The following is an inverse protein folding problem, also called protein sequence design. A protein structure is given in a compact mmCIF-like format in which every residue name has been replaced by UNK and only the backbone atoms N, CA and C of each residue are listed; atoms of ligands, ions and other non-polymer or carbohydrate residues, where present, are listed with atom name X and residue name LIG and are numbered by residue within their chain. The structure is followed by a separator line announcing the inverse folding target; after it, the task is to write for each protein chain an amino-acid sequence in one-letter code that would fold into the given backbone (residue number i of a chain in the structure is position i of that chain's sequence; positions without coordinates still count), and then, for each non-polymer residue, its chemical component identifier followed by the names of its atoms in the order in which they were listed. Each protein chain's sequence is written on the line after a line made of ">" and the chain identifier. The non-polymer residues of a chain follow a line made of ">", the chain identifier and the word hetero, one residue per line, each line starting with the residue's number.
data_IF_323315896935
#
_entry.id   IF_323315896935
#
_cell.length_a   1.000
_cell.length_b   1.000
_cell.length_c   1.000
_cell.angle_alpha   90.00
_cell.angle_beta   90.00
_cell.angle_gamma   90.00
#
_symmetry.space_group_name_H-M   'P 1'
#
loop_
_entity.id
_entity.type
_entity.pdbx_description
1 polymer ?
#
# COMPACT_ATOMS: atom_id res chain seq x y z
N UNK A 1 -6.22 13.31 24.40
CA UNK A 1 -5.60 13.96 23.95
C UNK A 1 -5.30 13.93 22.59
N UNK A 2 -5.55 15.04 21.80
CA UNK A 2 -6.22 15.14 20.63
C UNK A 2 -5.07 14.71 19.85
N UNK A 3 -5.70 13.61 18.93
CA UNK A 3 -4.95 12.58 17.99
C UNK A 3 -5.27 13.68 16.55
N UNK A 4 -4.08 14.58 16.54
CA UNK A 4 -3.89 15.70 15.26
C UNK A 4 -3.52 14.70 14.36
N UNK A 5 -4.27 14.54 13.01
CA UNK A 5 -3.68 13.85 11.63
C UNK A 5 -2.51 14.66 11.33
N UNK A 6 -1.89 13.68 11.14
CA UNK A 6 0.08 14.20 10.60
C UNK A 6 -0.13 14.65 9.10
N UNK A 7 -0.77 16.06 8.63
CA UNK A 7 -0.84 16.45 7.61
C UNK A 7 0.86 16.51 6.74
N UNK A 8 1.67 16.77 7.60
CA UNK A 8 2.84 16.73 7.17
C UNK A 8 3.44 15.54 6.37
N UNK A 9 3.10 14.41 6.87
CA UNK A 9 3.46 13.09 6.72
C UNK A 9 2.82 12.29 5.72
N UNK A 10 1.26 12.39 5.80
CA UNK A 10 0.62 12.80 4.44
C UNK A 10 1.14 13.27 3.11
N UNK A 11 1.82 14.65 3.01
CA UNK A 11 2.20 15.42 2.14
C UNK A 11 3.96 14.47 1.99
N UNK A 12 4.46 13.56 2.21
CA UNK A 12 5.34 13.12 1.81
C UNK A 12 5.09 11.70 1.37
N UNK A 13 3.59 11.42 0.96
CA UNK A 13 2.78 10.14 0.51
C UNK A 13 2.35 11.05 -0.86
N UNK A 14 2.13 12.44 -0.05
CA UNK A 14 0.81 13.18 -1.50
C UNK A 14 1.79 14.41 -2.47
N UNK A 15 2.09 13.72 -3.75
CA UNK A 15 2.89 14.93 -4.73
C UNK A 15 1.89 15.55 -5.38
N UNK A 16 0.34 15.38 -5.55
CA UNK A 16 -1.02 15.54 -6.57
C UNK A 16 -2.15 16.10 -5.33
N UNK A 17 -2.93 17.01 -5.44
CA UNK A 17 -3.93 17.35 -3.88
C UNK A 17 -4.74 17.15 -4.76
N UNK A 18 -5.09 16.12 -6.20
CA UNK A 18 -6.54 16.61 -6.84
C UNK A 18 -7.24 14.53 -6.89
N UNK A 19 -6.83 14.16 -5.26
CA UNK A 19 -6.75 12.69 -5.00
C UNK A 19 -7.77 11.81 -4.06
N UNK A 20 -7.88 13.35 -3.16
CA UNK A 20 -8.83 12.80 -1.77
C UNK A 20 -9.66 13.39 -0.91
N UNK A 21 -10.59 13.16 -0.79
CA UNK A 21 -11.43 13.82 0.27
C UNK A 21 -10.76 13.59 1.90
N UNK A 22 -10.12 14.77 2.18
CA UNK A 22 -9.65 15.16 4.01
C UNK A 22 -10.78 15.27 4.61
N UNK A 23 -11.85 15.28 3.91
CA UNK A 23 -12.66 15.98 4.82
C UNK A 23 -13.40 14.66 6.00
N UNK A 24 -12.69 13.71 6.26
CA UNK A 24 -12.93 12.54 7.35
C UNK A 24 -12.34 12.76 8.61
N UNK A 25 -12.71 13.06 9.47
CA UNK A 25 -11.51 13.34 10.99
C UNK A 25 -10.99 11.53 11.10
N UNK A 26 -9.86 11.71 11.43
CA UNK A 26 -8.49 10.60 11.54
C UNK A 26 -7.78 10.75 12.83
N UNK A 27 -7.68 9.02 13.59
CA UNK A 27 -7.15 8.88 14.78
C UNK A 27 -5.91 7.61 14.41
N UNK A 28 -4.98 8.03 15.49
CA UNK A 28 -4.07 7.02 15.74
C UNK A 28 -4.89 5.65 16.14
N UNK A 29 -4.54 4.46 15.73
CA UNK A 29 -5.29 3.28 17.03
C UNK A 29 -4.09 2.83 17.28
N UNK A 30 -4.60 2.44 18.39
CA UNK A 30 -3.74 1.99 20.03
C UNK A 30 -3.30 0.41 19.12
N UNK A 31 -2.32 -0.26 20.44
CA UNK A 31 -1.94 -1.99 19.49
C UNK A 31 -2.79 -2.57 19.37
N UNK A 32 -3.87 -2.82 20.99
CA UNK A 32 -4.90 -3.85 20.94
C UNK A 32 -6.33 -3.43 20.00
N UNK A 33 -6.11 -2.39 18.81
CA UNK A 33 -7.44 -1.72 18.07
C UNK A 33 -6.33 -2.67 17.00
N UNK A 34 -5.43 -2.96 16.79
CA UNK A 34 -4.88 -4.10 15.42
C UNK A 34 -4.48 -5.71 15.68
N UNK A 35 -4.76 -6.40 14.97
CA UNK A 35 -4.75 -7.62 14.72
C UNK A 35 -3.23 -7.81 13.80
N UNK A 36 -1.87 -8.14 14.66
CA UNK A 36 -0.67 -8.07 14.52
C UNK A 36 -0.26 -9.25 15.06
N UNK A 37 0.66 -10.07 13.87
CA UNK A 37 1.06 -11.80 13.68
C UNK A 37 2.17 -11.37 14.39
N UNK A 38 3.16 -12.05 15.35
CA UNK A 38 4.22 -11.79 16.07
C UNK A 38 4.85 -10.14 16.24
N UNK A 39 3.93 -9.99 17.46
CA UNK A 39 4.03 -8.97 18.09
C UNK A 39 4.96 -8.26 18.57
N UNK A 40 5.80 -9.24 18.96
CA UNK A 40 7.39 -8.95 19.35
C UNK A 40 8.29 -8.19 18.71
N UNK A 41 8.50 -8.03 17.32
CA UNK A 41 8.97 -7.08 16.18
C UNK A 41 7.67 -6.15 15.77
N UNK A 42 6.44 -5.74 16.82
CA UNK A 42 5.82 -4.26 16.63
C UNK A 42 6.20 -3.28 17.77
N UNK A 43 6.58 -2.65 17.25
CA UNK A 43 6.94 -0.67 18.03
C UNK A 43 5.89 0.00 17.83
N UNK A 44 5.33 0.11 18.27
CA UNK A 44 4.27 1.68 18.66
C UNK A 44 4.88 2.71 18.25
N UNK A 45 5.91 3.24 18.93
CA UNK A 45 6.70 4.62 18.65
C UNK A 45 7.17 4.34 16.81
N UNK A 46 7.51 3.18 16.27
CA UNK A 46 8.21 2.93 14.66
C UNK A 46 6.72 2.96 14.01
N UNK A 47 5.64 2.42 14.29
CA UNK A 47 4.70 1.98 13.19
C UNK A 47 3.44 2.97 14.06
N UNK A 48 3.13 3.57 12.82
CA UNK A 48 1.90 4.51 13.11
C UNK A 48 0.46 4.27 12.20
N UNK A 49 -0.68 3.54 12.64
CA UNK A 49 -1.43 3.20 11.80
C UNK A 49 -2.30 4.31 12.03
N UNK A 50 -3.20 4.94 11.29
CA UNK A 50 -4.28 6.01 11.10
C UNK A 50 -5.52 5.22 10.56
N UNK A 51 -6.65 5.36 11.23
CA UNK A 51 -7.85 5.13 10.19
C UNK A 51 -8.89 6.26 10.55
N UNK A 52 -9.98 6.62 9.34
CA UNK A 52 -11.19 7.19 9.82
C UNK A 52 -11.48 6.75 11.14
N UNK A 53 -12.19 7.98 12.14
CA UNK A 53 -13.07 7.54 13.34
C UNK A 53 -13.44 6.51 12.71
N UNK A 54 -14.35 6.84 11.77
CA UNK A 54 -15.85 5.51 11.82
C UNK A 54 -15.44 4.34 11.19
N UNK A 55 -14.25 4.13 11.42
CA UNK A 55 -13.88 2.59 10.72
C UNK A 55 -13.14 2.01 12.11
N UNK A 56 -12.74 2.54 13.09
CA UNK A 56 -12.09 2.23 14.48
C UNK A 56 -12.88 0.92 14.73
N UNK A 57 -14.31 0.68 14.74
CA UNK A 57 -14.60 -0.15 15.34
C UNK A 57 -14.61 -1.51 14.36
N UNK A 58 -14.57 -1.44 13.56
CA UNK A 58 -14.30 -2.81 12.32
C UNK A 58 -12.93 -2.44 11.73
N UNK A 59 -11.74 -1.80 12.03
CA UNK A 59 -10.99 -1.74 11.42
C UNK A 59 -9.96 -3.67 11.45
N UNK A 60 -10.47 -4.04 13.04
CA UNK A 60 -9.78 -5.39 12.93
C UNK A 60 -10.47 -6.71 12.45
N UNK A 61 -11.60 -6.40 12.05
CA UNK A 61 -11.96 -7.17 10.94
C UNK A 61 -11.55 -7.67 9.74
N UNK A 62 -11.14 -6.79 9.33
CA UNK A 62 -10.27 -6.12 7.62
C UNK A 62 -9.58 -6.07 8.04
N UNK A 63 -8.12 -5.88 8.79
CA UNK A 63 -6.90 -5.68 8.48
C UNK A 63 -6.47 -6.79 9.54
N UNK A 64 -4.92 -7.38 8.59
CA UNK A 64 -4.18 -8.00 9.48
C UNK A 64 -2.77 -7.44 9.51
N UNK A 65 -1.90 -7.69 10.25
CA UNK A 65 -0.50 -7.43 10.06
C UNK A 65 0.20 -8.43 10.25
N UNK A 66 1.42 -8.82 9.51
CA UNK A 66 2.16 -9.84 9.77
C UNK A 66 3.60 -9.39 9.87
N UNK A 67 4.31 -9.14 11.05
CA UNK A 67 5.52 -8.21 10.96
C UNK A 67 6.96 -9.47 11.24
N UNK A 68 7.35 -9.88 10.22
CA UNK A 68 8.21 -11.07 10.15
C UNK A 68 9.68 -10.56 10.64
N UNK A 69 10.23 -9.15 10.51
CA UNK A 69 11.24 -8.92 10.92
C UNK A 69 11.24 -7.35 11.72
N UNK A 70 11.98 -6.72 12.54
CA UNK A 70 11.54 -5.36 12.87
C UNK A 70 11.75 -4.31 11.51
N UNK A 71 11.14 -3.07 12.14
CA UNK A 71 10.81 -2.36 10.47
C UNK A 71 11.39 -1.02 12.30
N UNK A 72 11.67 0.16 10.85
CA UNK A 72 11.74 1.55 10.87
C UNK A 72 10.64 2.28 10.98
N UNK A 73 10.89 3.53 11.65
CA UNK A 73 9.56 4.79 11.60
C UNK A 73 8.82 4.59 10.32
N UNK A 74 7.42 4.21 10.29
CA UNK A 74 6.27 3.53 9.48
C UNK A 74 4.97 3.86 9.92
N UNK A 75 4.66 4.00 8.33
CA UNK A 75 3.20 5.15 9.14
C UNK A 75 2.23 4.54 7.86
N UNK A 76 0.97 4.18 8.08
CA UNK A 76 -0.15 3.63 7.32
C UNK A 76 -1.33 4.83 7.52
N UNK A 77 -1.76 4.63 6.74
CA UNK A 77 -3.27 5.42 6.30
C UNK A 77 -4.47 4.73 5.97
N UNK A 78 -5.33 3.96 6.49
CA UNK A 78 -5.88 2.93 6.18
C UNK A 78 -7.50 3.24 6.23
N UNK A 79 -8.24 3.50 5.07
CA UNK A 79 -9.63 3.65 5.32
C UNK A 79 -9.93 1.81 5.56
N UNK A 80 -10.92 1.86 6.45
CA UNK A 80 -12.02 0.01 6.00
C UNK A 80 -12.45 0.15 5.06
N UNK A 81 -12.19 -1.27 4.46
CA UNK A 81 -13.19 -1.53 3.18
C UNK A 81 -14.66 -1.50 3.78
N UNK A 82 -15.32 -1.56 2.38
CA UNK A 82 -16.68 -2.56 2.72
C UNK A 82 -16.79 -3.76 2.93
N UNK A 83 -15.73 -4.31 2.10
CA UNK A 83 -16.07 -6.24 2.11
C UNK A 83 -14.25 -6.66 2.25
N UNK A 84 -14.13 -7.50 2.75
CA UNK A 84 -12.94 -8.40 1.57
C UNK A 84 -11.85 -8.18 3.40
N UNK A 85 -10.61 -8.43 3.08
CA UNK A 85 -9.83 -8.45 4.38
C UNK A 85 -8.36 -8.19 3.45
N UNK A 86 -7.30 -7.21 4.20
CA UNK A 86 -6.22 -6.91 3.86
C UNK A 86 -5.50 -7.25 4.74
N UNK A 87 -4.70 -8.21 4.11
CA UNK A 87 -3.29 -8.53 4.88
C UNK A 87 -2.05 -7.76 4.19
N UNK A 88 -1.29 -6.92 5.25
CA UNK A 88 -0.12 -6.32 5.37
C UNK A 88 1.20 -7.45 5.75
N UNK A 89 1.68 -7.59 5.12
CA UNK A 89 3.02 -8.84 5.53
C UNK A 89 4.31 -8.03 5.68
N UNK A 90 4.94 -7.74 6.65
CA UNK A 90 6.31 -6.61 6.65
C UNK A 90 7.28 -7.57 7.06
N UNK A 91 8.58 -7.32 6.11
CA UNK A 91 9.84 -7.61 6.33
C UNK A 91 10.98 -6.69 6.46
N UNK A 92 10.92 -5.81 7.75
CA UNK A 92 12.09 -4.70 7.65
C UNK A 92 11.58 -3.87 6.92
N UNK A 93 12.73 -2.25 7.34
CA UNK A 93 12.86 -1.08 6.50
C UNK A 93 12.05 -0.05 7.35
N UNK A 94 11.65 0.73 5.98
CA UNK A 94 10.16 1.96 6.54
C UNK A 94 9.51 1.94 5.72
N UNK A 95 7.89 1.32 6.00
CA UNK A 95 6.43 1.29 5.49
C UNK A 95 6.35 3.13 4.96
N UNK A 96 5.63 3.31 3.97
CA UNK A 96 5.04 4.49 3.64
C UNK A 96 3.36 3.70 3.06
N UNK A 97 2.79 3.80 3.76
CA UNK A 97 1.32 2.96 2.67
C UNK A 97 0.18 3.66 3.29
N UNK A 98 -0.51 4.00 2.10
CA UNK A 98 -1.97 4.56 2.19
C UNK A 98 -2.87 3.62 1.12
N UNK A 99 -3.85 3.26 2.40
CA UNK A 99 -5.36 2.69 1.47
C UNK A 99 -6.32 3.28 1.63
N UNK A 100 -6.79 3.96 0.70
CA UNK A 100 -7.41 5.51 0.90
C UNK A 100 -8.81 4.95 -0.12
N UNK A 101 -9.42 3.41 -0.50
CA UNK A 101 -10.63 3.37 -1.07
C UNK A 101 -11.48 2.70 -0.39
N UNK A 102 -12.60 2.42 -0.13
CA UNK A 102 -13.81 2.25 0.76
C UNK A 102 -14.76 1.30 0.16
N UNK A 103 -14.05 0.59 -0.97
CA UNK A 103 -14.74 -0.01 -2.17
C UNK A 103 -14.41 -1.81 -1.82
N UNK A 104 -14.91 -3.18 -2.43
CA UNK A 104 -14.74 -4.09 -1.72
C UNK A 104 -12.62 -4.66 -1.89
N UNK A 105 -12.01 -4.98 -1.28
CA UNK A 105 -10.54 -5.43 -1.51
C UNK A 105 -10.25 -6.26 -0.39
N UNK A 106 -9.94 -7.37 -0.97
CA UNK A 106 -9.12 -8.79 -0.84
C UNK A 106 -8.38 -8.45 -1.46
N UNK A 107 -7.04 -8.49 -0.10
CA UNK A 107 -5.70 -8.18 -0.73
C UNK A 107 -4.70 -8.46 0.34
N UNK A 108 -3.61 -9.05 -0.33
CA UNK A 108 -2.33 -9.44 0.42
C UNK A 108 -1.04 -8.42 -0.18
N UNK A 109 -0.35 -7.40 0.68
CA UNK A 109 0.46 -6.89 0.14
C UNK A 109 1.77 -7.74 1.11
N UNK A 110 2.63 -7.31 0.61
CA UNK A 110 4.15 -8.20 1.31
C UNK A 110 5.56 -6.68 0.41
N UNK A 111 5.81 -6.30 1.30
CA UNK A 111 6.62 -5.36 1.77
C UNK A 111 8.09 -5.58 2.39
N UNK A 112 9.12 -5.57 1.23
CA UNK A 112 10.04 -5.83 2.11
C UNK A 112 11.47 -4.43 1.79
N UNK A 113 12.02 -4.33 3.12
CA UNK A 113 13.12 -3.12 2.93
C UNK A 113 12.20 -2.05 2.84
N UNK A 114 12.44 -0.45 2.16
CA UNK A 114 11.83 0.68 1.90
C UNK A 114 11.13 0.46 1.12
N UNK A 115 9.55 0.71 1.20
CA UNK A 115 8.33 0.58 0.18
C UNK A 115 7.36 1.52 0.30
N UNK A 116 7.05 1.94 -0.67
CA UNK A 116 6.03 2.91 -0.42
C UNK A 116 4.73 2.30 -1.31
N UNK A 117 3.04 1.95 -0.65
CA UNK A 117 2.10 1.35 -1.41
C UNK A 117 1.01 2.79 -1.28
N UNK A 118 0.47 3.09 -2.50
CA UNK A 118 -0.64 4.09 -2.79
C UNK A 118 -1.51 3.19 -3.02
N UNK A 119 -2.78 3.56 -2.29
CA UNK A 119 -4.00 2.83 -3.11
C UNK A 119 -5.17 4.21 -3.37
N UNK A 120 -5.11 4.37 -4.28
CA UNK A 120 -6.43 5.95 -4.04
C UNK A 120 -8.07 5.04 -3.60
N UNK A 121 -8.83 6.55 -3.59
CA UNK A 121 -10.28 6.58 -3.21
C UNK A 121 -11.31 5.45 -4.10
N UNK A 122 -11.96 4.82 -3.29
CA UNK A 122 -13.07 4.03 -4.59
C UNK A 122 -12.73 3.00 -5.94
N UNK A 123 -11.23 2.30 -5.41
CA UNK A 123 -10.85 1.38 -6.17
C UNK A 123 -10.92 0.02 -5.38
N UNK A 124 -11.99 -0.36 -6.83
CA UNK A 124 -12.47 -1.68 -6.06
C UNK A 124 -11.06 -3.01 -6.18
N UNK A 125 -11.22 -3.88 -5.36
CA UNK A 125 -9.82 -5.51 -5.69
C UNK A 125 -10.47 -6.43 -5.23
N UNK A 126 -10.98 -7.22 -6.24
CA UNK A 126 -12.04 -8.53 -6.00
C UNK A 126 -10.55 -9.42 -5.43
N UNK A 127 -9.53 -9.22 -5.70
CA UNK A 127 -8.54 -10.06 -5.18
C UNK A 127 -7.10 -10.00 -5.96
N UNK A 128 -6.24 -9.25 -5.01
CA UNK A 128 -4.59 -9.10 -5.37
C UNK A 128 -3.92 -9.38 -4.79
N UNK A 129 -2.25 -9.81 -5.11
CA UNK A 129 -1.16 -9.86 -4.38
C UNK A 129 0.54 -8.60 -5.02
N UNK A 130 0.61 -8.41 -4.32
CA UNK A 130 1.18 -7.21 -4.40
C UNK A 130 2.37 -7.46 -3.57
N UNK A 131 3.46 -7.45 -4.55
CA UNK A 131 4.97 -7.86 -3.86
C UNK A 131 5.67 -6.92 -3.82
N UNK A 132 6.79 -5.97 -3.37
CA UNK A 132 7.49 -5.05 -3.07
C UNK A 132 8.73 -5.75 -2.09
N UNK A 133 9.47 -4.70 -2.90
CA UNK A 133 10.84 -5.33 -2.08
C UNK A 133 11.98 -3.67 -2.86
N UNK A 134 12.35 -3.06 -1.85
CA UNK A 134 12.88 -1.71 -2.09
C UNK A 134 12.26 -0.67 -3.22
N UNK A 135 11.02 -1.09 -3.35
CA UNK A 135 9.77 -0.84 -4.45
C UNK A 135 8.58 0.07 -4.23
N UNK A 136 8.42 0.98 -5.22
CA UNK A 136 7.19 1.27 -4.70
C UNK A 136 5.85 1.55 -6.16
N UNK A 137 4.68 1.45 -5.37
CA UNK A 137 3.50 1.62 -6.54
C UNK A 137 2.64 2.63 -5.98
N UNK A 138 1.98 3.44 -6.65
CA UNK A 138 1.08 4.00 -7.01
C UNK A 138 -0.34 3.75 -7.82
N UNK A 139 -1.46 3.35 -7.61
CA UNK A 139 -2.21 2.82 -7.76
C UNK A 139 -3.47 4.62 -8.12
N UNK A 140 -3.66 4.81 -8.92
CA UNK A 140 -5.21 5.71 -8.52
C UNK A 140 -6.61 5.19 -8.53
N UNK A 141 -7.48 6.69 -7.76
CA UNK A 141 -8.81 6.43 -7.38
C UNK A 141 -9.93 6.04 -8.70
N UNK A 142 -11.02 5.21 -8.44
CA UNK A 142 -12.20 4.85 -9.26
C UNK A 142 -11.15 3.31 -9.99
N UNK A 143 -10.18 2.77 -9.82
CA UNK A 143 -10.02 1.70 -10.41
C UNK A 143 -10.86 0.19 -10.12
N UNK A 144 -10.66 -0.50 -11.20
CA UNK A 144 -11.63 -1.73 -11.02
C UNK A 144 -10.34 -3.00 -11.30
N UNK A 145 -10.13 -3.91 -9.85
CA UNK A 145 -8.63 -4.81 -10.50
C UNK A 145 -10.22 -6.22 -9.64
N UNK A 146 -10.26 -7.28 -10.99
CA UNK A 146 -10.78 -8.25 -10.71
C UNK A 146 -9.98 -9.45 -9.92
N UNK A 147 -10.42 -10.30 -10.00
CA UNK A 147 -9.44 -11.48 -8.81
C UNK A 147 -8.48 -12.04 -9.71
N UNK A 148 -7.23 -12.38 -8.48
CA UNK A 148 -5.76 -13.09 -8.86
C UNK A 148 -5.04 -12.23 -9.49
N UNK A 149 -5.13 -11.09 -9.46
CA UNK A 149 -4.61 -9.86 -9.86
C UNK A 149 -3.11 -10.05 -9.06
N UNK A 150 -2.31 -10.01 -10.04
CA UNK A 150 -0.13 -9.71 -9.49
C UNK A 150 0.45 -8.79 -9.83
N UNK A 151 0.49 -8.15 -8.95
CA UNK A 151 1.57 -6.58 -8.77
C UNK A 151 2.86 -7.40 -8.51
N UNK A 152 3.74 -7.10 -9.26
CA UNK A 152 5.15 -7.31 -9.14
C UNK A 152 6.33 -6.60 -9.13
N UNK A 153 6.52 -5.57 -7.94
CA UNK A 153 7.13 -4.14 -7.95
C UNK A 153 8.89 -5.17 -8.06
N UNK A 154 9.66 -5.67 -7.86
CA UNK A 154 11.01 -6.39 -8.28
C UNK A 154 10.92 -7.99 -8.65
N UNK A 155 11.90 -8.05 -9.12
CA UNK A 155 12.39 -9.72 -9.76
C UNK A 155 12.73 -10.44 -8.40
N UNK A 156 13.21 -9.83 -7.44
CA UNK A 156 13.18 -10.36 -6.05
C UNK A 156 14.97 -10.76 -5.65
N UNK A 157 15.46 -11.72 -7.01
CA UNK A 157 16.96 -11.83 -7.27
C UNK A 157 17.67 -10.69 -8.22
N UNK A 158 18.64 -10.67 -8.32
CA UNK A 158 19.68 -10.48 -8.75
C UNK A 158 19.91 -10.80 -10.12
N UNK A 159 19.76 -10.37 -11.62
CA UNK A 159 20.16 -10.86 -12.58
C UNK A 159 21.40 -10.12 -12.62
N UNK A 160 23.06 -11.19 -13.41
CA UNK A 160 24.06 -10.99 -13.25
C UNK A 160 24.17 -10.80 -15.00
N UNK A 161 25.55 -9.52 -15.11
CA UNK A 161 25.95 -9.27 -16.40
C UNK A 161 27.28 -10.21 -16.57
N UNK A 162 27.51 -11.02 -17.12
CA UNK A 162 28.34 -12.21 -17.21
C UNK A 162 29.84 -11.54 -17.76
N UNK A 163 29.98 -10.10 -18.17
CA UNK A 163 30.94 -9.38 -19.28
C UNK A 163 31.26 -8.43 -17.71
N UNK A 164 30.59 -7.99 -16.99
CA UNK A 164 30.71 -7.06 -15.65
C UNK A 164 31.33 -7.96 -14.49
N UNK A 165 29.87 -8.69 -14.36
CA UNK A 165 29.70 -9.19 -12.64
C UNK A 165 28.81 -8.55 -12.09
N UNK A 166 28.26 -7.60 -12.47
CA UNK A 166 27.34 -6.92 -11.88
C UNK A 166 26.11 -6.97 -12.23
N UNK A 167 25.08 -6.64 -11.13
CA UNK A 167 23.59 -7.07 -10.88
C UNK A 167 22.42 -5.93 -11.58
N UNK A 168 21.91 -6.25 -12.77
CA UNK A 168 22.15 -4.93 -13.60
C UNK A 168 20.41 -4.72 -13.21
N UNK A 169 19.63 -5.45 -12.19
CA UNK A 169 18.33 -4.91 -11.96
C UNK A 169 18.67 -4.81 -10.32
N UNK A 170 19.23 -3.78 -9.91
CA UNK A 170 19.49 -4.00 -8.21
C UNK A 170 19.25 -1.97 -7.77
N UNK A 171 18.25 -1.00 -9.43
CA UNK A 171 17.90 -0.33 -9.27
C UNK A 171 16.20 -0.26 -8.34
N UNK A 172 16.59 0.77 -7.72
CA UNK A 172 14.62 0.81 -7.02
C UNK A 172 13.43 0.96 -8.17
N UNK A 173 12.93 0.12 -7.91
CA UNK A 173 11.89 0.51 -9.17
C UNK A 173 10.40 0.82 -8.72
N UNK A 174 9.41 1.16 -9.62
CA UNK A 174 8.26 1.99 -9.12
C UNK A 174 6.90 1.61 -10.30
N UNK A 175 6.04 1.31 -9.89
CA UNK A 175 4.63 0.96 -10.65
C UNK A 175 3.91 2.22 -10.67
N UNK A 176 3.41 2.45 -11.21
CA UNK A 176 2.52 3.86 -11.64
C UNK A 176 1.37 2.86 -12.24
N UNK A 177 -0.13 3.27 -11.62
CA UNK A 177 -1.49 2.68 -12.12
C UNK A 177 -2.54 4.12 -12.26
N UNK A 178 -2.89 4.07 -13.29
CA UNK A 178 -4.13 5.65 -13.31
C UNK A 178 -5.11 5.53 -12.73
N UNK A 179 -5.77 6.58 -12.74
CA UNK A 179 -7.06 6.86 -12.10
C UNK A 179 -7.96 5.83 -13.70
N UNK A 180 -8.90 5.57 -12.87
CA UNK A 180 -10.45 4.45 -13.83
C UNK A 180 -9.35 3.72 -14.71
N UNK A 181 -8.51 2.50 -13.88
CA UNK A 181 -7.86 1.61 -14.62
C UNK A 181 -8.60 0.07 -14.35
N UNK A 182 -9.22 -0.28 -15.03
CA UNK A 182 -9.19 -1.79 -15.01
C UNK A 182 -8.25 -2.99 -14.98
N UNK A 183 -7.88 -3.57 -13.65
CA UNK A 183 -6.83 -5.16 -14.51
C UNK A 183 -7.91 -5.84 -14.41
N UNK A 184 -7.62 -6.92 -15.42
CA UNK A 184 -8.59 -8.60 -15.58
C UNK A 184 -8.15 -9.15 -14.76
N UNK A 185 -8.97 -9.96 -15.05
CA UNK A 185 -8.58 -11.42 -14.19
C UNK A 185 -7.11 -11.47 -14.13
N UNK A 186 -6.58 -12.53 -13.39
CA UNK A 186 -4.71 -12.89 -13.49
C UNK A 186 -4.06 -12.14 -14.23
N UNK A 187 -4.02 -10.88 -14.79
CA UNK A 187 -3.66 -9.45 -14.82
C UNK A 187 -2.12 -9.66 -14.23
N UNK A 188 -1.01 -9.69 -14.27
CA UNK A 188 0.55 -9.27 -13.93
C UNK A 188 0.79 -8.13 -14.18
N UNK A 189 1.33 -7.23 -13.07
CA UNK A 189 2.05 -5.31 -13.37
C UNK A 189 3.06 -5.96 -13.22
N UNK A 190 4.17 -5.56 -13.68
CA UNK A 190 5.48 -6.02 -13.60
C UNK A 190 6.32 -4.76 -13.29
N UNK A 191 7.64 -4.55 -12.42
CA UNK A 191 8.40 -3.44 -12.11
C UNK A 191 8.17 -2.21 -13.13
N UNK A 192 8.86 -1.18 -12.73
CA UNK A 192 8.87 -0.26 -14.06
C UNK A 192 7.75 -0.12 -15.10
N UNK A 193 6.34 -0.72 -14.88
CA UNK A 193 5.23 -0.08 -15.47
C UNK A 193 4.24 0.94 -15.47
N UNK A 194 4.12 1.64 -16.45
CA UNK A 194 3.30 2.77 -16.07
C UNK A 194 1.99 2.57 -16.94
N UNK A 195 1.05 2.39 -16.23
CA UNK A 195 -0.48 2.22 -17.04
C UNK A 195 -1.12 3.80 -16.94
N UNK A 196 -1.41 4.52 -17.71
CA UNK A 196 -2.12 5.62 -17.65
C UNK A 196 -4.08 5.96 -17.27
N UNK A 197 -3.74 6.96 -17.26
CA UNK A 197 -5.60 7.01 -16.73
C UNK A 197 -6.48 7.49 -17.76
N UNK A 198 -8.15 7.53 -17.31
CA UNK A 198 -9.12 7.40 -18.01
C UNK A 198 -10.02 8.38 -17.44
N UNK A 199 -10.54 9.52 -17.87
CA UNK A 199 -10.14 9.86 -19.16
C UNK A 199 -8.76 10.25 -19.52
N UNK A 200 -7.82 10.24 -20.39
CA UNK A 200 -7.00 11.36 -20.70
C UNK A 200 -6.93 12.29 -20.15
N UNK A 201 -5.40 13.02 -19.28
CA UNK A 201 -5.60 14.24 -18.71
C UNK A 201 -6.06 15.16 -20.45
N UNK A 202 -6.30 16.30 -19.98
CA UNK A 202 -7.00 17.27 -20.88
C UNK A 202 -5.55 18.39 -20.80
N UNK A 203 -4.95 18.09 -22.32
CA UNK A 203 -3.90 19.02 -22.78
C UNK A 203 -4.16 20.59 -22.50
#
# INVERSE_FOLDING_TARGET
>A
MERHFPAAEAGLIYSNSAQFSIQQRWCRLSPDELIVDNRDNFDQSEIQVWTPESDVETFSEHYRFRIIRPVSKSIFLLSSPLAGKVEIVIRGGSQRVAILSRSAMKLSARLINDCSLLIGENTSIMGARIFLNSSDISVGCNGLWSDEVIVQGSDQHGIVDLSTGEIINKERSSITIGRHVWLGRRSMVMKNVDIGEWPAPMG
#
